data_IF_286447393875
#
_entry.id   IF_286447393875
#
_cell.length_a   1.000
_cell.length_b   1.000
_cell.length_c   1.000
_cell.angle_alpha   90.00
_cell.angle_beta   90.00
_cell.angle_gamma   90.00
#
_symmetry.space_group_name_H-M   'P 1'
#
loop_
_entity.id
_entity.type
_entity.pdbx_description
1 polymer ?
#
# COMPACT_ATOMS: atom_id res chain seq x y z
N UNK A 1 22.75 -24.17 -23.02
CA UNK A 1 23.22 -23.87 -21.59
C UNK A 1 22.48 -22.94 -21.12
N UNK A 2 21.16 -23.14 -20.09
CA UNK A 2 20.17 -22.64 -19.84
C UNK A 2 20.42 -21.63 -19.12
N UNK A 3 19.91 -20.15 -19.12
CA UNK A 3 19.84 -18.73 -18.79
C UNK A 3 18.96 -19.29 -17.17
N UNK A 4 20.08 -19.15 -16.73
CA UNK A 4 19.82 -19.44 -14.91
C UNK A 4 18.65 -18.02 -14.58
N UNK A 5 17.11 -18.24 -14.46
CA UNK A 5 16.06 -17.08 -13.81
C UNK A 5 16.73 -17.35 -12.41
N UNK A 6 17.25 -15.84 -12.33
CA UNK A 6 17.04 -15.92 -10.82
C UNK A 6 15.62 -14.37 -10.19
N UNK A 7 15.63 -16.10 -9.58
CA UNK A 7 14.65 -15.82 -7.87
C UNK A 7 12.86 -16.03 -8.32
N UNK A 8 12.47 -17.41 -8.86
CA UNK A 8 11.34 -17.53 -8.62
C UNK A 8 11.39 -18.39 -7.41
N UNK A 9 11.05 -18.10 -6.28
CA UNK A 9 11.24 -18.45 -4.58
C UNK A 9 10.15 -19.27 -4.30
N UNK A 10 8.93 -19.21 -5.24
CA UNK A 10 7.70 -19.63 -5.04
C UNK A 10 7.42 -20.68 -6.50
N UNK A 11 6.71 -22.25 -5.75
CA UNK A 11 6.18 -22.73 -7.50
C UNK A 11 5.04 -22.42 -7.98
N UNK A 12 3.94 -21.24 -6.92
CA UNK A 12 2.92 -20.72 -7.96
C UNK A 12 2.39 -19.27 -6.84
N UNK A 13 2.44 -18.19 -7.53
CA UNK A 13 1.57 -17.01 -6.93
C UNK A 13 0.25 -17.38 -6.64
N UNK A 14 -0.24 -17.82 -6.89
CA UNK A 14 -1.97 -18.10 -6.15
C UNK A 14 -1.91 -18.21 -5.37
N UNK A 15 -2.71 -17.29 -4.50
CA UNK A 15 -2.71 -17.93 -2.88
C UNK A 15 -4.48 -18.91 -2.75
N UNK A 16 -4.74 -19.56 -1.67
CA UNK A 16 -5.90 -20.10 -1.14
C UNK A 16 -6.62 -19.31 -1.35
N UNK A 17 -8.29 -19.89 -1.14
CA UNK A 17 -9.29 -19.25 -1.13
C UNK A 17 -9.52 -18.32 0.43
N UNK A 18 -9.14 -18.77 1.03
CA UNK A 18 -9.19 -18.33 2.41
C UNK A 18 -7.91 -17.42 2.81
N UNK A 19 -7.02 -16.98 2.06
CA UNK A 19 -5.57 -16.12 2.46
C UNK A 19 -6.34 -14.96 1.63
N UNK A 20 -7.43 -14.89 1.44
CA UNK A 20 -7.96 -13.27 0.52
C UNK A 20 -7.86 -12.30 1.25
N UNK A 21 -7.33 -11.21 0.90
CA UNK A 21 -6.79 -9.77 1.35
C UNK A 21 -8.03 -9.14 2.30
N UNK A 22 -9.15 -8.87 2.14
CA UNK A 22 -9.98 -8.75 3.15
C UNK A 22 -10.27 -9.70 4.71
N UNK A 23 -10.05 -11.13 4.10
CA UNK A 23 -10.14 -11.65 5.43
C UNK A 23 -9.02 -11.84 6.33
N UNK A 24 -7.90 -11.47 5.49
CA UNK A 24 -5.85 -11.08 5.75
C UNK A 24 -6.64 -10.10 7.15
N UNK A 25 -6.51 -9.03 6.19
CA UNK A 25 -6.61 -7.83 7.58
C UNK A 25 -7.95 -8.00 8.59
N UNK A 26 -9.26 -8.57 8.16
CA UNK A 26 -9.81 -8.64 9.35
C UNK A 26 -9.46 -9.40 10.55
N UNK A 27 -8.80 -10.47 10.11
CA UNK A 27 -8.19 -11.87 11.16
C UNK A 27 -6.84 -10.53 11.73
N UNK A 28 -6.29 -9.68 11.40
CA UNK A 28 -5.26 -9.04 12.01
C UNK A 28 -5.84 -7.93 12.38
N UNK A 29 -6.93 -7.48 12.71
CA UNK A 29 -7.92 -6.34 13.70
C UNK A 29 -8.16 -7.23 14.29
N UNK A 30 -9.12 -8.30 14.14
CA UNK A 30 -9.35 -9.27 15.53
C UNK A 30 -7.96 -9.38 15.93
N UNK A 31 -7.05 -10.09 16.15
CA UNK A 31 -6.17 -10.16 16.73
C UNK A 31 -5.36 -9.22 17.38
N UNK A 32 -5.47 -8.05 16.56
CA UNK A 32 -5.18 -7.23 17.28
C UNK A 32 -6.14 -6.81 18.63
N UNK A 33 -7.08 -6.25 18.69
CA UNK A 33 -7.66 -6.25 19.36
C UNK A 33 -8.13 -7.26 20.39
N UNK A 34 -7.97 -8.29 20.28
CA UNK A 34 -7.56 -9.60 21.40
C UNK A 34 -6.48 -9.14 22.18
N UNK A 35 -5.47 -8.58 21.34
CA UNK A 35 -3.97 -8.08 22.50
C UNK A 35 -3.90 -7.23 23.01
N UNK A 36 -4.91 -6.36 22.47
CA UNK A 36 -5.01 -5.08 23.09
C UNK A 36 -5.91 -5.41 24.57
N UNK A 37 -7.31 -6.04 24.56
CA UNK A 37 -7.95 -6.05 25.24
C UNK A 37 -7.04 -7.09 26.74
N UNK A 38 -6.36 -8.08 25.76
CA UNK A 38 -5.50 -8.76 26.95
C UNK A 38 -4.43 -8.03 27.69
N UNK A 39 -3.64 -7.23 27.13
CA UNK A 39 -3.21 -6.04 27.65
C UNK A 39 -3.07 -5.49 28.84
N UNK A 40 -4.46 -4.63 28.34
CA UNK A 40 -5.35 -3.70 28.95
C UNK A 40 -5.42 -4.28 30.45
N UNK A 41 -6.76 -5.46 29.93
CA UNK A 41 -7.33 -6.24 31.36
C UNK A 41 -6.91 -7.10 32.53
N UNK A 42 -5.94 -7.41 31.47
CA UNK A 42 -5.27 -8.89 32.21
C UNK A 42 -3.93 -9.00 32.38
N UNK A 43 -3.16 -7.50 32.39
CA UNK A 43 -1.84 -7.66 32.49
C UNK A 43 -1.64 -8.23 33.96
N UNK A 44 -1.99 -8.36 34.86
CA UNK A 44 -1.79 -8.75 35.93
C UNK A 44 -1.67 -10.06 36.63
N UNK A 45 -2.88 -10.64 35.77
CA UNK A 45 -3.66 -12.06 36.51
C UNK A 45 -3.10 -13.33 35.61
N UNK A 46 -2.49 -14.29 36.51
CA UNK A 46 -2.38 -15.50 36.43
C UNK A 46 -3.79 -16.84 35.87
N UNK A 47 -3.61 -17.58 35.87
CA UNK A 47 -4.37 -18.45 35.16
C UNK A 47 -5.55 -18.94 36.23
N UNK A 48 -4.97 -18.87 37.80
CA UNK A 48 -5.16 -19.12 38.65
C UNK A 48 -6.32 -18.30 39.28
N UNK A 49 -5.97 -17.28 38.93
CA UNK A 49 -7.18 -15.60 39.13
C UNK A 49 -8.44 -16.40 37.94
N UNK A 50 -7.70 -16.35 36.91
CA UNK A 50 -8.99 -16.73 35.84
C UNK A 50 -9.99 -17.49 36.55
N UNK A 51 -9.57 -18.78 36.92
CA UNK A 51 -10.01 -20.06 37.10
C UNK A 51 -11.53 -20.19 38.30
N UNK A 52 -10.55 -18.95 39.22
CA UNK A 52 -11.24 -18.74 40.43
C UNK A 52 -12.47 -17.92 40.45
N UNK A 53 -12.40 -16.74 39.50
CA UNK A 53 -13.21 -15.82 39.01
C UNK A 53 -13.96 -15.70 38.44
N UNK A 54 -14.00 -17.37 37.08
CA UNK A 54 -14.86 -17.82 36.70
C UNK A 54 -14.87 -16.84 35.12
N UNK A 55 -14.01 -16.52 34.84
CA UNK A 55 -13.79 -15.11 34.14
C UNK A 55 -14.75 -15.41 32.39
N UNK A 56 -15.35 -16.10 31.97
CA UNK A 56 -16.14 -16.14 30.78
C UNK A 56 -15.73 -15.73 29.77
N UNK A 57 -15.31 -14.36 29.78
CA UNK A 57 -14.91 -13.48 28.79
C UNK A 57 -13.43 -13.58 28.26
N UNK A 58 -12.60 -13.82 29.15
CA UNK A 58 -11.61 -14.15 28.88
C UNK A 58 -11.10 -15.05 28.30
N UNK A 59 -12.35 -16.63 28.86
CA UNK A 59 -12.04 -17.83 28.36
C UNK A 59 -12.11 -18.22 26.67
N UNK A 60 -13.02 -17.02 26.51
CA UNK A 60 -13.71 -17.06 25.11
C UNK A 60 -13.19 -16.17 24.49
N UNK A 61 -12.37 -15.57 24.42
CA UNK A 61 -11.18 -14.56 23.87
C UNK A 61 -9.87 -15.55 23.76
N UNK A 62 -9.58 -16.13 24.59
CA UNK A 62 -8.73 -17.32 24.78
C UNK A 62 -8.53 -18.55 23.78
N UNK A 63 -9.75 -18.83 23.64
CA UNK A 63 -10.41 -20.12 22.76
C UNK A 63 -10.49 -19.20 20.97
N UNK A 64 -10.66 -17.91 21.02
CA UNK A 64 -11.06 -17.41 20.00
C UNK A 64 -9.23 -16.95 19.76
N UNK A 65 -8.32 -16.67 19.88
CA UNK A 65 -6.96 -16.84 20.07
C UNK A 65 -6.57 -17.98 19.25
N UNK A 66 -6.63 -19.04 20.22
CA UNK A 66 -6.36 -20.54 19.59
C UNK A 66 -6.64 -20.34 18.15
N UNK A 67 -7.82 -20.06 18.02
CA UNK A 67 -8.60 -20.54 16.94
C UNK A 67 -7.99 -19.54 15.52
N UNK A 68 -7.50 -18.20 15.61
CA UNK A 68 -6.56 -17.29 14.97
C UNK A 68 -5.53 -17.80 14.87
N UNK A 69 -4.43 -18.71 16.04
CA UNK A 69 -3.28 -18.76 15.87
C UNK A 69 -3.71 -20.44 15.21
N UNK A 70 -4.30 -21.18 15.12
CA UNK A 70 -4.48 -22.12 13.74
C UNK A 70 -4.61 -21.84 12.35
N UNK A 71 -5.00 -20.89 12.52
CA UNK A 71 -5.75 -20.65 10.56
C UNK A 71 -3.91 -19.71 10.73
N UNK A 72 -3.25 -19.22 11.27
CA UNK A 72 -2.38 -18.42 10.61
C UNK A 72 -1.04 -19.69 10.71
N UNK A 73 -0.81 -20.58 11.80
CA UNK A 73 -0.35 -21.42 11.10
C UNK A 73 -0.23 -22.41 9.91
N UNK A 74 -1.41 -22.74 9.35
CA UNK A 74 -2.12 -23.71 8.31
C UNK A 74 -1.55 -22.39 7.20
N UNK A 75 -1.76 -20.99 7.64
CA UNK A 75 -1.27 -19.93 6.65
C UNK A 75 0.49 -20.08 6.28
N UNK A 76 1.18 -20.02 7.11
CA UNK A 76 2.44 -19.87 7.26
C UNK A 76 3.06 -21.75 6.59
N UNK A 77 1.87 -22.53 6.64
CA UNK A 77 2.47 -23.95 6.48
C UNK A 77 2.42 -23.82 4.91
N UNK A 78 0.93 -23.03 4.57
CA UNK A 78 0.74 -23.38 2.81
C UNK A 78 1.84 -22.45 2.51
N UNK A 79 2.63 -21.26 2.98
CA UNK A 79 3.30 -20.19 2.59
C UNK A 79 4.47 -21.32 2.38
N UNK A 80 4.86 -21.87 3.31
CA UNK A 80 6.30 -22.74 3.32
C UNK A 80 6.01 -23.85 1.96
N UNK A 81 4.91 -24.39 1.86
CA UNK A 81 5.17 -25.84 0.74
C UNK A 81 5.11 -25.58 -0.50
N UNK A 82 4.46 -23.91 -0.51
CA UNK A 82 4.94 -23.27 -1.89
C UNK A 82 6.20 -23.00 -2.18
N UNK A 83 6.82 -22.45 -0.93
CA UNK A 83 8.49 -21.99 -1.22
C UNK A 83 9.21 -23.01 -2.08
N UNK A 84 10.17 -22.52 -2.88
CA UNK A 84 11.00 -23.67 -3.35
C UNK A 84 12.43 -23.62 -2.57
N UNK A 85 12.69 -22.50 -2.18
CA UNK A 85 13.71 -22.03 -1.02
C UNK A 85 13.97 -21.90 0.40
N UNK A 86 13.52 -22.95 0.89
CA UNK A 86 13.39 -22.97 2.10
C UNK A 86 14.11 -22.60 3.02
N UNK A 87 15.61 -22.06 2.86
CA UNK A 87 16.41 -21.58 3.33
C UNK A 87 16.09 -20.18 3.30
N UNK A 88 16.03 -19.71 2.71
CA UNK A 88 15.51 -18.27 2.18
C UNK A 88 13.65 -18.00 3.48
N UNK A 89 13.36 -18.85 3.21
CA UNK A 89 12.22 -18.92 4.00
C UNK A 89 12.11 -19.00 5.51
N UNK A 90 13.09 -19.75 5.67
CA UNK A 90 13.21 -19.52 7.34
C UNK A 90 13.91 -18.47 7.77
N UNK A 91 14.85 -17.72 6.89
CA UNK A 91 15.57 -16.50 7.57
C UNK A 91 14.74 -15.29 7.25
N UNK A 92 13.45 -15.45 6.61
CA UNK A 92 12.51 -14.34 6.37
C UNK A 92 11.10 -14.28 7.05
N UNK A 93 10.76 -15.90 7.63
CA UNK A 93 9.94 -15.78 8.52
C UNK A 93 10.24 -16.18 9.61
N UNK A 94 11.20 -16.53 10.45
CA UNK A 94 11.56 -17.18 11.22
C UNK A 94 10.75 -16.84 12.74
N UNK A 95 11.01 -15.50 13.09
CA UNK A 95 10.30 -13.94 13.83
C UNK A 95 8.80 -14.71 13.92
N UNK A 96 7.77 -14.83 12.84
CA UNK A 96 6.74 -15.17 12.63
C UNK A 96 5.78 -16.06 14.01
N UNK A 97 7.15 -16.99 14.16
CA UNK A 97 6.94 -18.36 14.77
C UNK A 97 6.47 -17.39 16.26
N UNK A 98 7.59 -16.42 16.54
CA UNK A 98 7.14 -15.60 17.67
C UNK A 98 6.24 -15.08 18.66
N UNK A 99 5.11 -14.86 17.31
CA UNK A 99 4.01 -14.47 17.06
C UNK A 99 2.68 -15.17 17.83
N UNK A 100 3.28 -16.70 17.68
CA UNK A 100 2.09 -17.91 17.63
C UNK A 100 2.19 -18.05 19.34
N UNK A 101 2.42 -17.62 19.86
CA UNK A 101 2.27 -17.60 21.20
C UNK A 101 0.82 -17.43 21.68
N UNK A 102 0.12 -18.85 22.16
CA UNK A 102 -1.35 -18.63 22.56
C UNK A 102 -1.30 -17.97 24.08
N UNK A 103 -2.41 -17.14 24.17
CA UNK A 103 -2.99 -16.71 25.31
C UNK A 103 -2.79 -17.13 26.91
N UNK A 104 -3.05 -18.04 26.03
CA UNK A 104 -2.96 -19.70 27.71
C UNK A 104 -1.91 -19.77 27.91
N UNK A 105 -0.75 -19.82 27.09
CA UNK A 105 0.67 -20.40 27.55
C UNK A 105 1.09 -19.11 28.39
N UNK A 106 0.87 -17.92 28.28
CA UNK A 106 1.33 -16.41 29.08
C UNK A 106 0.64 -16.72 30.08
N UNK A 107 -0.73 -16.91 30.30
CA UNK A 107 -1.41 -17.29 31.68
C UNK A 107 -0.77 -18.01 33.19
N UNK A 108 0.25 -18.80 32.23
CA UNK A 108 0.99 -19.98 32.80
C UNK A 108 1.71 -19.24 34.00
N UNK A 109 1.68 -19.44 35.57
CA UNK A 109 2.09 -17.88 36.15
C UNK A 109 3.42 -18.66 35.96
N UNK A 110 4.36 -19.47 36.02
CA UNK A 110 5.80 -19.23 35.99
C UNK A 110 6.29 -18.45 34.43
N UNK A 111 5.60 -18.45 33.58
CA UNK A 111 5.72 -17.57 32.13
C UNK A 111 4.72 -16.20 32.70
N UNK A 112 3.88 -15.67 33.44
CA UNK A 112 3.37 -14.96 33.95
C UNK A 112 4.09 -13.72 34.08
N UNK A 113 5.23 -14.46 34.96
CA UNK A 113 6.15 -13.49 35.78
C UNK A 113 6.95 -13.14 35.00
N UNK A 114 7.31 -13.42 33.82
CA UNK A 114 8.18 -12.70 32.39
C UNK A 114 7.03 -12.28 31.72
N UNK A 115 6.58 -11.00 32.15
CA UNK A 115 5.50 -9.99 31.48
C UNK A 115 5.59 -9.75 30.11
N UNK A 116 7.47 -9.57 30.04
CA UNK A 116 7.79 -9.27 28.47
C UNK A 116 6.94 -10.44 27.59
N UNK A 117 6.81 -11.52 27.76
CA UNK A 117 6.17 -12.54 26.89
C UNK A 117 5.24 -12.24 26.30
N UNK A 118 4.15 -11.66 26.83
CA UNK A 118 2.72 -11.29 26.31
C UNK A 118 3.01 -10.29 25.09
N UNK A 119 4.09 -9.04 25.54
CA UNK A 119 4.88 -8.53 23.89
C UNK A 119 4.84 -9.18 22.88
N UNK A 120 5.78 -10.63 22.75
CA UNK A 120 5.94 -10.99 21.94
C UNK A 120 5.29 -11.16 20.38
N UNK A 121 3.59 -11.24 21.35
CA UNK A 121 2.49 -11.70 20.58
C UNK A 121 2.61 -10.25 19.94
N UNK A 122 3.02 -9.13 20.03
CA UNK A 122 2.99 -8.00 18.47
C UNK A 122 3.75 -8.42 17.51
N UNK A 123 4.54 -9.01 17.68
CA UNK A 123 5.02 -9.74 16.28
C UNK A 123 4.13 -10.08 15.16
N UNK A 124 3.07 -11.24 15.57
CA UNK A 124 1.64 -11.13 14.85
C UNK A 124 0.81 -9.97 14.00
N UNK A 125 0.71 -9.54 14.96
CA UNK A 125 0.23 -8.26 14.68
C UNK A 125 1.25 -7.69 13.66
N UNK A 126 2.59 -7.04 13.56
CA UNK A 126 3.43 -6.85 12.72
C UNK A 126 3.90 -7.78 11.33
N UNK A 127 3.55 -9.44 11.55
CA UNK A 127 3.39 -9.98 10.44
C UNK A 127 2.16 -10.05 9.85
N UNK A 128 1.06 -9.64 10.06
CA UNK A 128 0.29 -10.04 9.64
C UNK A 128 0.04 -8.47 8.56
N UNK A 129 0.54 -7.31 9.29
CA UNK A 129 0.33 -6.37 8.29
C UNK A 129 1.83 -6.28 7.16
N UNK A 130 2.86 -7.50 7.24
CA UNK A 130 3.61 -7.36 6.13
C UNK A 130 3.51 -8.29 5.34
N UNK A 131 2.52 -8.87 5.97
CA UNK A 131 1.64 -9.95 4.44
C UNK A 131 1.29 -9.16 3.66
N UNK A 132 0.48 -8.27 4.13
CA UNK A 132 -0.43 -7.28 3.24
C UNK A 132 0.97 -6.32 2.58
N UNK A 133 1.78 -6.02 2.97
CA UNK A 133 3.25 -5.68 1.95
C UNK A 133 3.59 -6.57 0.52
N UNK A 134 3.65 -7.87 1.26
CA UNK A 134 4.37 -8.63 -0.23
C UNK A 134 3.25 -8.61 -1.25
N UNK A 135 1.93 -8.31 -1.22
CA UNK A 135 0.98 -8.84 -1.66
C UNK A 135 1.12 -7.65 -2.71
N UNK A 136 1.46 -6.32 -2.51
CA UNK A 136 1.63 -4.92 -3.39
C UNK A 136 2.94 -5.64 -4.81
N UNK A 137 3.49 -6.10 -4.77
CA UNK A 137 4.65 -6.88 -5.48
C UNK A 137 3.76 -7.39 -7.28
N UNK A 138 2.37 -7.82 -6.62
CA UNK A 138 2.13 -8.80 -7.56
C UNK A 138 1.35 -8.19 -8.53
N UNK A 139 2.41 -8.92 -10.08
CA UNK A 139 2.39 -8.83 -11.10
C UNK A 139 1.12 -8.26 -12.37
N UNK A 140 -0.07 -8.10 -11.98
CA UNK A 140 -1.25 -8.03 -12.62
C UNK A 140 -1.23 -6.08 -12.51
N UNK A 141 -1.78 -6.03 -13.41
CA UNK A 141 -1.97 -4.64 -13.56
C UNK A 141 -3.05 -3.91 -12.67
N UNK A 142 -3.14 -3.71 -11.19
CA UNK A 142 -3.32 -3.30 -10.41
C UNK A 142 -4.33 -2.25 -10.87
N UNK A 143 -5.67 -1.92 -10.83
CA UNK A 143 -6.54 -0.92 -10.59
C UNK A 143 -6.29 -0.16 -9.73
N UNK A 144 -6.20 1.54 -10.08
CA UNK A 144 -6.07 2.56 -9.63
C UNK A 144 -7.05 2.36 -8.06
N UNK A 145 -8.03 1.97 -8.01
CA UNK A 145 -8.86 1.52 -7.19
C UNK A 145 -8.15 0.47 -5.97
N UNK A 146 -7.77 -0.29 -6.46
CA UNK A 146 -7.21 -1.52 -5.92
C UNK A 146 -5.90 -1.76 -5.05
N UNK A 147 -5.59 -0.57 -5.54
CA UNK A 147 -4.04 0.22 -5.16
C UNK A 147 -3.81 1.26 -3.66
N UNK A 148 -4.91 1.99 -3.91
CA UNK A 148 -5.61 2.98 -3.12
C UNK A 148 -6.30 2.29 -1.67
N UNK A 149 -7.20 0.99 -1.98
CA UNK A 149 -7.56 0.54 -0.99
C UNK A 149 -6.12 -0.21 -0.21
N UNK A 150 -5.11 -1.10 -0.69
CA UNK A 150 -4.60 -1.40 0.04
C UNK A 150 -3.79 -0.61 0.74
N UNK A 151 -2.99 0.44 0.02
CA UNK A 151 -2.56 1.71 0.60
C UNK A 151 -3.11 2.28 2.46
N UNK A 152 -4.39 2.05 1.79
CA UNK A 152 -5.51 2.48 2.81
C UNK A 152 -5.37 1.78 4.06
N UNK A 153 -5.83 0.67 3.66
CA UNK A 153 -5.26 -0.82 4.70
C UNK A 153 -4.25 -0.54 5.60
N UNK A 154 -2.57 -0.94 4.78
CA UNK A 154 -1.73 -0.86 5.61
C UNK A 154 -1.42 0.04 6.23
N UNK A 155 -1.84 1.55 6.11
CA UNK A 155 -1.80 2.95 6.89
C UNK A 155 -2.70 2.41 8.49
N UNK A 156 -4.09 2.22 7.56
CA UNK A 156 -4.54 2.25 9.24
C UNK A 156 -4.36 0.99 9.69
N UNK A 157 -3.59 0.11 9.66
CA UNK A 157 -3.40 -1.08 10.48
C UNK A 157 -2.05 -0.43 11.32
N UNK A 158 -1.10 0.49 10.65
CA UNK A 158 0.05 1.15 11.25
C UNK A 158 -0.71 1.83 11.92
N UNK A 159 -1.59 2.51 11.97
CA UNK A 159 -2.30 3.57 12.82
C UNK A 159 -2.69 2.95 14.21
N UNK A 160 -3.29 1.82 13.65
CA UNK A 160 -3.50 1.09 15.14
C UNK A 160 -2.40 0.31 15.77
N UNK A 161 -2.05 0.09 14.87
CA UNK A 161 -0.09 -0.78 15.83
C UNK A 161 0.65 0.71 16.37
N UNK A 162 0.70 1.59 15.92
CA UNK A 162 1.76 2.74 16.41
C UNK A 162 0.86 3.55 17.06
N UNK A 163 -0.66 3.46 17.30
CA UNK A 163 -1.20 4.36 18.66
C UNK A 163 -1.06 2.99 19.76
N UNK A 164 -1.26 1.71 19.36
CA UNK A 164 -1.17 0.41 20.26
C UNK A 164 0.27 0.90 21.24
N UNK A 165 1.74 1.24 20.69
CA UNK A 165 2.82 0.85 21.07
C UNK A 165 3.09 1.91 21.63
N UNK A 166 2.64 3.28 21.06
CA UNK A 166 2.77 4.50 22.45
C UNK A 166 1.80 4.55 23.56
N UNK A 167 0.62 3.94 23.56
CA UNK A 167 -0.04 3.65 24.82
C UNK A 167 0.62 2.66 25.63
N UNK A 168 1.23 1.57 25.20
CA UNK A 168 1.96 0.72 26.11
C UNK A 168 3.16 1.59 26.94
N UNK A 169 3.89 2.16 26.07
CA UNK A 169 5.05 2.41 26.68
C UNK A 169 4.35 3.92 27.21
N UNK A 170 3.88 4.81 26.77
CA UNK A 170 2.95 6.11 27.62
C UNK A 170 2.31 5.66 28.98
N UNK A 171 1.96 5.03 28.95
CA UNK A 171 0.75 4.02 29.93
C UNK A 171 1.46 3.94 31.37
N UNK A 172 2.86 3.10 30.82
CA UNK A 172 4.05 2.74 32.13
C UNK A 172 4.91 4.09 32.81
N UNK A 173 5.05 5.10 31.87
CA UNK A 173 6.25 6.20 31.69
C UNK A 173 4.57 7.20 32.97
N UNK A 174 3.35 7.65 32.16
CA UNK A 174 2.31 8.06 33.17
C UNK A 174 2.34 7.39 34.21
N UNK A 175 2.08 6.26 34.60
CA UNK A 175 2.09 5.74 35.99
C UNK A 175 2.94 5.88 36.91
N UNK A 176 4.10 6.11 36.47
CA UNK A 176 5.45 6.04 37.42
C UNK A 176 5.47 7.76 37.86
N UNK A 177 5.02 8.70 36.35
CA UNK A 177 5.35 10.24 37.17
C UNK A 177 4.07 11.31 37.24
N UNK A 178 2.96 9.91 36.93
CA UNK A 178 1.50 11.41 37.27
C UNK A 178 0.40 10.42 38.36
N UNK A 179 0.92 9.35 38.27
CA UNK A 179 0.32 8.63 39.52
C UNK A 179 1.03 8.17 41.33
N UNK A 180 0.45 8.48 42.33
CA UNK A 180 1.05 7.84 43.42
C UNK A 180 0.20 6.91 44.19
N UNK A 181 -0.11 6.14 44.87
CA UNK A 181 -0.44 5.06 45.52
C UNK A 181 -1.44 5.73 47.27
N UNK A 182 -2.52 5.63 47.35
CA UNK A 182 -3.17 6.21 48.98
C UNK A 182 -2.77 5.05 49.73
N UNK A 183 -2.86 5.50 50.74
CA UNK A 183 -3.18 4.81 52.60
C UNK A 183 -4.02 3.31 52.21
N UNK A 184 -4.42 3.21 51.36
CA UNK A 184 -5.78 2.13 51.00
C UNK A 184 -5.00 1.14 49.42
N UNK A 185 -4.06 1.72 49.23
CA UNK A 185 -3.83 0.64 48.08
C UNK A 185 -4.70 1.35 46.57
N UNK A 186 -5.19 2.66 46.12
CA UNK A 186 -5.29 2.62 44.86
C UNK A 186 -4.63 3.88 44.47
N UNK A 187 -4.52 3.89 43.24
CA UNK A 187 -3.98 4.54 42.50
C UNK A 187 -4.55 6.00 42.23
N UNK A 188 -3.75 6.84 43.10
CA UNK A 188 -4.18 8.73 42.55
C UNK A 188 -3.73 9.59 42.05
N UNK A 189 -4.09 10.34 40.97
CA UNK A 189 -3.32 11.48 40.83
C UNK A 189 -2.65 12.21 41.01
N UNK A 190 -1.69 12.96 41.36
CA UNK A 190 -0.74 14.06 41.49
C UNK A 190 -1.68 15.05 41.95
N UNK A 191 -1.68 15.65 43.03
CA UNK A 191 -2.03 16.93 43.19
C UNK A 191 -1.51 18.33 43.01
N UNK A 192 -0.37 17.88 42.91
CA UNK A 192 0.64 18.96 42.28
C UNK A 192 1.00 18.81 41.07
N UNK A 193 0.44 18.45 39.67
CA UNK A 193 0.67 17.17 38.40
C UNK A 193 2.01 18.29 37.92
N UNK A 194 2.97 17.80 37.13
CA UNK A 194 3.74 18.42 36.73
C UNK A 194 2.78 18.43 35.28
N UNK A 195 2.97 19.79 34.53
CA UNK A 195 2.39 20.75 33.12
C UNK A 195 2.70 19.56 31.93
N UNK A 196 3.53 18.74 32.13
CA UNK A 196 3.45 17.51 31.40
C UNK A 196 2.80 16.45 30.52
N UNK A 197 1.91 16.25 32.26
CA UNK A 197 0.78 14.92 32.67
C UNK A 197 -0.30 15.02 31.72
N UNK A 198 -0.43 17.02 31.36
CA UNK A 198 -2.12 16.73 31.10
C UNK A 198 -2.13 16.29 29.48
N UNK A 199 -0.69 16.63 28.61
CA UNK A 199 -0.93 16.20 27.67
C UNK A 199 0.09 14.54 26.76
N UNK A 200 0.24 13.78 28.01
CA UNK A 200 0.03 12.43 28.35
C UNK A 200 -0.84 11.41 27.96
N UNK A 201 -0.44 10.88 26.92
CA UNK A 201 -1.55 9.40 26.51
C UNK A 201 -1.80 8.65 28.00
N UNK A 202 -2.79 8.88 27.98
CA UNK A 202 -3.30 8.04 29.39
C UNK A 202 -4.20 6.78 29.24
N UNK A 203 -4.76 7.08 27.78
CA UNK A 203 -6.21 5.95 27.46
C UNK A 203 -5.87 4.99 26.53
N UNK A 204 -6.31 4.21 25.96
CA UNK A 204 -6.09 3.66 24.33
C UNK A 204 -7.07 4.79 23.26
N UNK A 205 -8.09 5.62 23.67
CA UNK A 205 -8.88 6.09 23.16
C UNK A 205 -8.07 7.30 22.51
N UNK A 206 -6.91 8.12 23.32
CA UNK A 206 -6.36 9.39 23.04
C UNK A 206 -5.31 8.98 22.35
N UNK A 207 -4.18 7.31 22.28
CA UNK A 207 -3.68 7.16 21.90
C UNK A 207 -3.76 6.66 20.11
N UNK A 208 -5.00 6.14 19.75
CA UNK A 208 -5.58 6.44 19.00
C UNK A 208 -6.02 7.65 18.33
N UNK A 209 -6.07 8.52 18.66
CA UNK A 209 -6.81 9.84 18.38
C UNK A 209 -5.70 10.68 17.93
N UNK A 210 -4.91 10.77 18.46
CA UNK A 210 -3.26 10.94 18.89
C UNK A 210 -2.62 10.23 17.14
N UNK A 211 -2.30 8.90 17.21
CA UNK A 211 -1.84 8.23 15.78
C UNK A 211 -2.78 9.06 14.59
N UNK A 212 -4.24 9.06 14.92
CA UNK A 212 -4.94 8.96 13.42
C UNK A 212 -4.62 11.02 13.16
N UNK A 213 -4.71 12.13 14.18
CA UNK A 213 -4.35 12.96 14.06
C UNK A 213 -2.81 13.55 13.70
N UNK A 214 -1.57 12.79 13.79
CA UNK A 214 -0.46 12.59 13.40
C UNK A 214 0.07 12.03 11.76
N UNK A 215 -0.84 10.95 11.90
CA UNK A 215 -0.89 10.11 10.30
C UNK A 215 -1.65 11.46 9.38
N UNK A 216 -2.18 11.75 9.68
CA UNK A 216 -3.11 12.74 8.82
C UNK A 216 -2.12 14.21 8.91
N UNK A 217 -1.47 14.35 9.74
CA UNK A 217 -0.65 15.34 9.57
C UNK A 217 -1.53 16.79 10.37
N UNK A 218 -2.58 16.63 11.03
CA UNK A 218 -3.38 17.59 11.33
C UNK A 218 -2.62 18.24 12.61
N UNK A 219 -2.11 17.49 13.93
CA UNK A 219 -1.33 17.85 14.60
C UNK A 219 -2.29 18.92 15.51
N UNK A 220 -3.09 18.61 16.20
CA UNK A 220 -4.24 19.78 17.49
C UNK A 220 -2.89 20.10 18.63
N UNK A 221 -1.95 18.86 19.41
CA UNK A 221 -1.00 19.52 20.08
C UNK A 221 -1.66 19.08 21.41
N UNK A 222 -3.29 18.57 21.52
CA UNK A 222 -3.52 18.11 22.46
C UNK A 222 -2.72 17.00 23.42
N UNK A 223 -2.43 15.80 22.65
CA UNK A 223 -1.46 14.72 23.33
C UNK A 223 -0.26 14.82 21.99
N UNK A 224 0.95 14.45 23.32
CA UNK A 224 2.21 14.03 22.29
C UNK A 224 3.08 12.87 23.11
N UNK A 225 4.13 12.32 22.88
CA UNK A 225 4.86 10.91 23.61
C UNK A 225 5.46 12.02 24.22
N UNK A 226 5.88 11.56 25.66
CA UNK A 226 6.97 12.28 26.13
C UNK A 226 8.10 11.54 26.15
N UNK A 227 8.01 9.33 26.32
CA UNK A 227 8.67 8.27 26.67
C UNK A 227 9.65 8.97 25.39
N UNK A 228 11.30 8.20 25.88
CA UNK A 228 12.02 7.97 24.70
C UNK A 228 11.59 7.05 23.40
N UNK A 229 11.20 5.86 23.68
CA UNK A 229 11.11 4.96 22.87
C UNK A 229 9.51 4.97 21.92
N UNK A 230 8.69 5.70 23.10
CA UNK A 230 7.04 6.07 22.28
C UNK A 230 7.14 7.01 20.68
N UNK A 231 8.76 8.34 21.69
CA UNK A 231 8.63 8.82 20.57
C UNK A 231 9.12 8.32 19.53
N UNK A 232 10.01 7.52 19.12
CA UNK A 232 10.71 6.70 18.16
C UNK A 232 9.51 6.08 17.13
N UNK A 233 8.92 5.30 18.24
CA UNK A 233 7.87 5.06 17.22
C UNK A 233 6.51 5.70 16.75
N UNK A 234 6.48 7.42 17.50
CA UNK A 234 6.24 8.16 17.01
C UNK A 234 6.49 8.63 15.89
N UNK A 235 8.33 9.08 15.42
CA UNK A 235 8.96 9.61 14.08
C UNK A 235 8.81 8.55 13.10
N UNK A 236 8.41 6.64 13.38
CA UNK A 236 8.36 5.81 12.61
C UNK A 236 6.74 6.09 11.69
N UNK A 237 5.77 6.68 12.59
CA UNK A 237 4.44 7.19 12.02
C UNK A 237 4.24 8.15 11.36
N UNK A 238 5.14 9.50 11.97
CA UNK A 238 4.96 10.58 10.99
C UNK A 238 5.55 10.70 9.35
N UNK A 239 6.82 9.91 9.55
CA UNK A 239 7.40 9.25 7.98
C UNK A 239 6.28 8.84 6.97
N UNK A 240 5.68 7.55 7.73
CA UNK A 240 4.23 6.74 6.83
C UNK A 240 3.18 7.67 6.69
N UNK A 241 2.98 8.78 7.38
CA UNK A 241 1.84 9.31 7.43
C UNK A 241 2.05 10.65 6.32
N UNK A 242 3.58 10.70 5.94
CA UNK A 242 4.28 11.89 4.93
C UNK A 242 3.79 10.96 3.52
N UNK A 243 4.26 9.64 3.80
CA UNK A 243 4.10 8.84 2.36
C UNK A 243 3.18 8.67 1.98
N UNK A 244 1.68 8.28 2.64
CA UNK A 244 0.24 8.03 2.65
C UNK A 244 -0.03 9.14 1.43
N UNK A 245 -0.03 11.09 2.18
CA UNK A 245 -0.19 11.50 1.49
C UNK A 245 0.42 11.98 0.05
N UNK A 246 1.45 11.77 0.31
CA UNK A 246 2.41 11.31 -1.17
C UNK A 246 1.75 10.36 -1.96
N UNK A 247 1.52 9.60 -1.64
CA UNK A 247 1.30 8.25 -2.61
C UNK A 247 -0.63 8.57 -3.30
N UNK A 248 -1.24 9.20 -2.37
CA UNK A 248 -2.50 9.66 -2.66
C UNK A 248 -2.51 10.88 -3.61
N UNK A 249 -1.53 12.21 -3.43
CA UNK A 249 -1.40 13.10 -4.72
C UNK A 249 -0.77 12.51 -5.76
N UNK A 250 0.04 11.60 -5.58
CA UNK A 250 0.48 10.86 -7.04
C UNK A 250 -0.97 10.32 -7.30
N UNK A 251 -1.34 9.36 -7.17
CA UNK A 251 -2.56 8.65 -7.67
C UNK A 251 -3.62 9.29 -7.84
N UNK A 252 -4.00 10.82 -7.51
CA UNK A 252 -4.84 11.45 -7.68
C UNK A 252 -4.71 12.16 -9.36
N UNK A 253 -3.24 12.36 -8.86
CA UNK A 253 -2.46 13.04 -10.41
C UNK A 253 -2.77 12.31 -11.53
N UNK A 254 -2.27 10.77 -11.34
CA UNK A 254 -2.69 10.10 -12.61
C UNK A 254 -4.12 9.57 -12.86
N UNK A 255 -5.01 9.66 -11.67
CA UNK A 255 -6.57 9.34 -12.81
C UNK A 255 -6.96 11.37 -13.37
N UNK A 256 -6.28 12.14 -12.94
CA UNK A 256 -6.37 13.57 -14.00
C UNK A 256 -5.85 13.56 -15.44
N UNK A 257 -4.77 12.62 -15.10
CA UNK A 257 -3.83 12.18 -16.44
C UNK A 257 -4.64 11.75 -17.39
N UNK A 258 -5.25 10.14 -16.84
CA UNK A 258 -6.23 9.47 -17.43
C UNK A 258 -7.39 10.00 -17.67
N UNK A 259 -7.69 11.08 -17.17
CA UNK A 259 -9.26 12.03 -17.34
C UNK A 259 -8.62 12.39 -18.99
N UNK A 260 -7.61 13.44 -18.29
CA UNK A 260 -6.81 14.28 -19.61
C UNK A 260 -6.72 13.44 -20.94
N UNK A 261 -6.45 12.16 -20.86
CA UNK A 261 -5.97 11.10 -21.92
C UNK A 261 -7.46 10.95 -23.01
N UNK A 262 -8.12 11.19 -21.90
CA UNK A 262 -9.80 10.32 -22.24
C UNK A 262 -10.64 11.42 -23.22
N UNK A 263 -10.32 12.81 -22.96
CA UNK A 263 -10.77 14.22 -23.67
C UNK A 263 -9.75 14.42 -24.54
N UNK A 264 -8.42 14.16 -24.87
CA UNK A 264 -7.51 14.87 -26.11
C UNK A 264 -6.19 13.52 -26.10
N UNK A 265 -6.86 12.90 -27.77
CA UNK A 265 -5.96 12.10 -28.10
C UNK A 265 -6.26 10.37 -27.56
N UNK A 266 -7.20 9.89 -28.09
CA UNK A 266 -7.37 8.30 -28.10
C UNK A 266 -5.94 8.20 -28.89
N UNK A 267 -4.59 7.43 -28.38
CA UNK A 267 -3.63 7.20 -28.25
C UNK A 267 -3.59 6.35 -29.61
N UNK A 268 -2.83 7.35 -30.42
CA UNK A 268 -2.38 7.61 -31.93
C UNK A 268 -0.98 6.71 -32.32
N UNK A 269 -0.46 6.24 -31.02
CA UNK A 269 0.99 5.63 -31.07
C UNK A 269 0.81 4.17 -31.99
N UNK A 270 -0.56 3.65 -31.84
CA UNK A 270 -0.69 2.48 -32.69
C UNK A 270 -1.27 2.82 -33.85
N UNK A 271 -1.78 3.81 -34.34
CA UNK A 271 -2.40 4.89 -35.94
C UNK A 271 -1.60 4.33 -36.62
N UNK A 272 0.08 5.35 -36.30
CA UNK A 272 1.00 5.19 -37.25
C UNK A 272 1.47 4.01 -37.82
N UNK A 273 2.07 2.70 -36.79
CA UNK A 273 2.04 2.13 -37.80
C UNK A 273 0.68 0.66 -38.29
N UNK A 274 -0.50 1.71 -38.22
CA UNK A 274 -2.06 1.01 -38.96
C UNK A 274 -1.66 1.57 -40.22
N UNK A 275 -1.33 2.89 -40.15
CA UNK A 275 -1.56 3.73 -41.45
C UNK A 275 -0.72 3.41 -42.42
N UNK A 276 0.74 2.99 -42.27
CA UNK A 276 1.67 2.31 -42.81
C UNK A 276 1.47 1.12 -43.45
N UNK A 277 1.10 0.08 -42.53
CA UNK A 277 0.55 -1.49 -42.63
C UNK A 277 -0.83 -1.25 -44.03
N UNK A 278 -1.59 -0.44 -43.44
CA UNK A 278 -2.64 -0.16 -44.59
C UNK A 278 -2.52 0.48 -45.69
N UNK A 279 -1.16 1.19 -45.95
CA UNK A 279 -0.76 1.57 -47.39
C UNK A 279 -0.24 0.66 -47.82
N UNK A 280 0.39 0.07 -47.01
CA UNK A 280 1.38 -1.34 -47.79
C UNK A 280 0.60 -2.49 -48.46
N UNK A 281 -0.23 -3.38 -47.59
CA UNK A 281 -1.52 -3.61 -47.89
C UNK A 281 -1.99 -3.35 -49.44
N UNK A 282 -2.13 -2.16 -49.34
CA UNK A 282 -3.07 -1.59 -50.58
C UNK A 282 -1.82 -1.53 -51.72
N UNK A 283 -0.51 -1.27 -51.18
CA UNK A 283 0.75 -1.22 -52.71
C UNK A 283 0.84 -2.78 -53.27
N UNK A 284 0.80 -3.94 -51.83
CA UNK A 284 0.80 -5.33 -52.79
C UNK A 284 -0.51 -5.84 -53.63
N UNK A 285 -1.75 -5.04 -53.00
CA UNK A 285 -2.98 -4.84 -54.22
C UNK A 285 -2.51 -4.66 -55.55
N UNK A 286 -2.02 -3.37 -55.46
CA UNK A 286 -1.78 -2.28 -57.16
C UNK A 286 -0.57 -3.32 -57.42
N UNK A 287 0.77 -3.73 -56.88
CA UNK A 287 1.52 -4.62 -57.51
C UNK A 287 1.34 -5.67 -58.28
N UNK A 288 0.15 -6.77 -57.15
CA UNK A 288 -0.23 -7.55 -57.73
C UNK A 288 -1.70 -7.56 -59.33
N UNK A 289 -2.11 -6.14 -59.39
CA UNK A 289 -2.84 -6.20 -60.57
C UNK A 289 -4.14 -6.23 -59.83
N UNK A 290 -4.41 -6.02 -58.67
CA UNK A 290 -5.84 -6.29 -58.36
C UNK A 290 -6.72 -4.87 -57.89
N UNK A 291 -5.74 -3.64 -57.68
CA UNK A 291 -5.87 -2.25 -57.60
C UNK A 291 -5.47 -1.31 -59.14
N UNK A 292 -6.75 -0.84 -59.30
CA UNK A 292 -6.34 0.46 -59.87
C UNK A 292 -5.62 1.65 -59.43
N UNK A 293 -4.31 1.95 -60.47
CA UNK A 293 -3.73 3.14 -59.90
C UNK A 293 -4.31 4.58 -59.57
N UNK A 294 -5.54 4.50 -60.10
CA UNK A 294 -6.09 5.48 -59.74
C UNK A 294 -6.63 5.69 -58.11
N UNK A 295 -6.80 4.49 -57.68
CA UNK A 295 -7.17 3.88 -56.41
C UNK A 295 -6.81 4.15 -55.17
N UNK A 296 -5.25 3.56 -55.91
CA UNK A 296 -4.01 3.56 -54.83
C UNK A 296 -3.82 5.30 -54.56
N UNK A 297 -3.68 5.69 -56.11
CA UNK A 297 -2.97 7.40 -55.40
C UNK A 297 -3.93 8.12 -54.88
N UNK A 298 -5.52 7.79 -55.01
CA UNK A 298 -6.12 8.44 -54.23
C UNK A 298 -6.17 8.23 -52.60
N UNK A 299 -6.01 6.48 -52.48
CA UNK A 299 -5.60 6.57 -50.68
C UNK A 299 -4.25 7.26 -49.98
N UNK A 300 -3.53 7.68 -50.92
CA UNK A 300 -2.38 7.79 -50.49
C UNK A 300 -2.18 9.41 -50.37
N UNK A 301 -3.07 9.93 -51.20
CA UNK A 301 -3.18 11.35 -50.85
C UNK A 301 -4.51 12.02 -50.03
N UNK A 302 -5.32 11.07 -49.48
CA UNK A 302 -6.28 11.02 -48.33
C UNK A 302 -5.44 10.88 -46.99
N UNK A 303 -4.62 9.89 -47.29
CA UNK A 303 -3.44 9.62 -45.84
C UNK A 303 -3.32 10.87 -45.46
N UNK A 304 -2.35 11.57 -46.42
CA UNK A 304 -1.45 12.50 -46.54
C UNK A 304 -1.90 13.81 -46.13
N UNK A 305 -3.32 13.89 -46.75
CA UNK A 305 -4.24 15.24 -46.39
C UNK A 305 -4.60 15.17 -44.86
N UNK A 306 -4.93 13.70 -44.50
CA UNK A 306 -5.43 13.57 -42.94
C UNK A 306 -3.80 13.95 -42.03
N UNK A 307 -2.62 13.15 -42.48
CA UNK A 307 -1.68 13.40 -41.23
C UNK A 307 -1.12 14.99 -41.72
N UNK A 308 -1.26 15.75 -42.68
CA UNK A 308 -0.94 17.17 -42.64
C UNK A 308 -2.12 17.82 -41.75
N UNK A 309 -3.60 17.98 -42.23
CA UNK A 309 -4.12 18.59 -40.86
C UNK A 309 -4.32 18.08 -39.64
N UNK A 310 -3.86 16.58 -39.10
CA UNK A 310 -3.50 16.28 -37.88
C UNK A 310 -1.81 17.43 -37.44
N UNK A 311 -0.97 16.94 -38.01
CA UNK A 311 0.11 18.54 -37.60
C UNK A 311 -0.04 19.74 -37.63
N UNK A 312 -1.34 20.43 -38.57
CA UNK A 312 -1.67 21.84 -37.94
C UNK A 312 -2.67 22.01 -36.95
N UNK A 313 -2.99 20.97 -36.97
CA UNK A 313 -3.97 21.09 -35.39
C UNK A 313 -3.34 21.19 -34.37
N UNK A 314 -2.40 20.19 -34.26
CA UNK A 314 -1.52 19.75 -33.08
C UNK A 314 -0.47 20.98 -32.86
N UNK A 315 0.02 21.57 -34.13
CA UNK A 315 0.71 23.08 -33.68
C UNK A 315 -0.38 24.07 -33.27
N UNK A 316 -1.47 24.18 -33.60
CA UNK A 316 -2.58 25.44 -33.52
C UNK A 316 -2.68 24.78 -31.68
N UNK A 317 -2.85 23.91 -31.30
CA UNK A 317 -2.85 23.79 -29.90
C UNK A 317 -1.87 24.04 -29.06
N UNK A 318 -0.62 23.74 -29.71
CA UNK A 318 1.19 24.36 -29.52
C UNK A 318 0.98 25.21 -28.96
N UNK A 319 0.58 26.16 -29.97
CA UNK A 319 0.67 27.51 -30.07
C UNK A 319 -0.58 28.10 -28.95
N UNK A 320 -1.46 27.62 -28.44
CA UNK A 320 -2.57 27.95 -27.49
C UNK A 320 -2.32 27.49 -26.48
N UNK A 321 -1.58 26.79 -25.89
CA UNK A 321 -0.96 26.40 -24.65
C UNK A 321 -1.04 27.49 -23.11
N UNK A 322 -1.88 27.92 -22.82
CA UNK A 322 -2.65 28.81 -21.43
C UNK A 322 -1.42 28.97 -21.11
N UNK A 323 -0.57 30.54 -20.85
CA UNK A 323 0.53 30.98 -19.66
C UNK A 323 -0.53 30.79 -18.76
N UNK A 324 -1.46 30.44 -18.16
CA UNK A 324 -2.11 30.10 -16.63
C UNK A 324 -1.37 28.88 -16.27
N UNK A 325 -1.01 28.27 -17.16
CA UNK A 325 -0.28 26.89 -16.23
C UNK A 325 0.77 27.56 -15.77
N UNK A 326 2.03 26.49 -14.55
CA UNK A 326 2.96 26.34 -13.95
C UNK A 326 4.08 26.44 -15.37
N UNK A 327 4.91 26.99 -15.38
CA UNK A 327 6.07 27.04 -16.09
C UNK A 327 6.90 25.89 -16.55
N UNK A 328 6.74 24.79 -15.77
CA UNK A 328 7.46 23.50 -15.93
C UNK A 328 6.78 22.50 -16.48
N UNK A 329 4.99 22.87 -16.38
CA UNK A 329 4.09 21.78 -17.07
C UNK A 329 3.80 22.04 -18.57
N UNK A 330 4.37 23.52 -18.55
CA UNK A 330 4.33 24.39 -19.97
C UNK A 330 5.38 23.74 -20.77
N UNK A 331 6.46 23.50 -20.27
CA UNK A 331 7.66 23.06 -20.72
C UNK A 331 7.76 21.48 -21.03
N UNK A 332 6.95 20.70 -20.31
CA UNK A 332 6.46 19.13 -20.41
C UNK A 332 5.94 19.02 -21.66
N UNK A 333 4.68 19.67 -21.44
CA UNK A 333 3.64 19.47 -22.39
C UNK A 333 4.41 19.69 -23.94
N UNK A 334 5.05 20.72 -23.84
CA UNK A 334 5.79 21.57 -25.24
C UNK A 334 6.48 20.21 -25.71
N UNK A 335 7.45 19.81 -24.86
CA UNK A 335 7.87 18.41 -25.73
C UNK A 335 7.52 17.87 -25.92
N UNK A 336 6.43 17.16 -25.67
CA UNK A 336 5.08 15.81 -25.68
C UNK A 336 4.92 16.16 -27.17
N UNK A 337 4.53 17.51 -27.41
CA UNK A 337 3.56 17.88 -28.68
C UNK A 337 4.89 17.80 -29.48
N UNK A 338 6.06 18.44 -29.57
CA UNK A 338 7.03 18.54 -30.74
C UNK A 338 7.94 16.86 -30.70
N UNK A 339 7.37 16.12 -29.92
CA UNK A 339 7.90 14.92 -29.98
C UNK A 339 6.96 14.13 -30.87
N UNK A 340 5.72 14.15 -30.86
CA UNK A 340 3.92 13.94 -31.98
C UNK A 340 4.37 14.68 -33.05
N UNK A 341 4.97 15.64 -33.18
CA UNK A 341 4.84 16.45 -34.59
C UNK A 341 5.96 15.88 -35.26
N UNK A 342 7.27 15.43 -34.89
CA UNK A 342 8.21 15.20 -35.23
C UNK A 342 8.06 13.55 -36.07
N UNK A 343 6.91 12.68 -35.07
CA UNK A 343 6.09 11.42 -35.71
C UNK A 343 5.47 11.56 -36.47
N UNK A 344 4.92 12.46 -36.66
CA UNK A 344 3.95 12.57 -37.96
C UNK A 344 4.36 13.38 -39.18
N UNK A 345 5.80 13.64 -39.01
CA UNK A 345 6.44 14.40 -39.93
C UNK A 345 7.16 13.56 -40.75
N UNK A 346 8.19 12.42 -40.08
CA UNK A 346 8.44 11.31 -40.29
C UNK A 346 7.52 10.42 -41.21
N UNK A 347 6.76 9.81 -40.68
CA UNK A 347 5.19 9.30 -41.39
C UNK A 347 4.38 9.67 -42.13
N UNK A 348 4.85 11.02 -42.47
CA UNK A 348 4.19 11.94 -43.62
C UNK A 348 5.59 11.71 -44.64
N UNK A 349 6.83 11.55 -44.24
CA UNK A 349 7.69 11.14 -45.28
C UNK A 349 8.12 9.72 -46.02
N UNK A 350 7.81 8.70 -44.96
CA UNK A 350 7.20 7.53 -45.03
C UNK A 350 6.25 7.17 -46.35
N UNK A 351 5.21 7.77 -45.89
CA UNK A 351 4.00 7.95 -47.25
C UNK A 351 4.08 8.54 -48.45
N UNK A 352 4.79 9.80 -48.08
CA UNK A 352 5.56 10.29 -49.32
C UNK A 352 6.34 9.26 -50.66
N UNK A 353 7.33 8.92 -49.80
CA UNK A 353 8.21 7.85 -50.02
C UNK A 353 7.20 6.97 -51.13
N UNK A 354 6.29 6.52 -51.05
CA UNK A 354 5.48 5.42 -52.00
C UNK A 354 4.82 6.02 -53.16
N UNK A 355 4.46 7.64 -53.02
CA UNK A 355 3.80 7.48 -54.68
C UNK A 355 5.03 6.91 -55.95
N UNK A 356 4.91 6.38 -56.83
CA UNK A 356 5.56 6.09 -57.77
C UNK A 356 5.93 7.00 -58.28
N UNK A 357 7.59 7.03 -59.20
CA UNK A 357 7.81 8.14 -59.70
C UNK A 357 7.17 8.12 -61.47
N UNK A 358 6.63 9.19 -61.78
CA UNK A 358 5.71 9.02 -63.00
C UNK A 358 7.43 8.67 -64.30
N UNK A 359 7.36 7.82 -64.74
CA UNK A 359 7.68 7.08 -66.37
C UNK A 359 6.80 8.02 -67.36
#
# INVERSE_FOLDING_TARGET
MAEFDEDEKYVTEEQPWWANDYLIFLLTIANIAIIVYDLEYFSERTIFDIIEDKDLKWMFLALSDLLLICIFLADLRDDYERCIDKEWWWKTHWWEFLGLIPMFVTAIPLLASLGGLRLLRLVRAFSGVLRLIGMARRKSKVTVEKQMLHLLTIVLTLIVAGGFFVYIFESQEYEALCTTVNNYGEKVQLSNMPDECSRMINSFSDAMWWAIVTTTTVGYGDFSPVDPLSRVVAAFLMLVGIGLVGSLAATMSQLFYTMKEGSGGRSLVNTDEDVLHVLQRLLDHYENGNLDKRTYESAISLAMQRIRAEITMIRSEYDTISSTMPVPLQVAQKIEYNDSISSLEDLLHDVESMIPEEE
#
